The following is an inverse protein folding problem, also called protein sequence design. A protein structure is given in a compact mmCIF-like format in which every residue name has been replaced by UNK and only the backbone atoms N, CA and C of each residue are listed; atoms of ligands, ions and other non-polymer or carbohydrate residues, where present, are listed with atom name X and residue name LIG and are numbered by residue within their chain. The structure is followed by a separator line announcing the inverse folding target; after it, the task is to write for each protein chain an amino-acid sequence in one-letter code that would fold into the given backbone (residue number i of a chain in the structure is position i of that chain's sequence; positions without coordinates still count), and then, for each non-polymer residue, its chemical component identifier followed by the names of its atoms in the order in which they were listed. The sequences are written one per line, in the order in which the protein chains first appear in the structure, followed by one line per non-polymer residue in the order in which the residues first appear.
data_IF_620133607780
#
_entry.id   IF_620133607780
#
_cell.length_a   1.000
_cell.length_b   1.000
_cell.length_c   1.000
_cell.angle_alpha   90.00
_cell.angle_beta   90.00
_cell.angle_gamma   90.00
#
_symmetry.space_group_name_H-M   'P 1'
#
loop_
_entity.id
_entity.type
_entity.pdbx_description
1 polymer ?
#
# COMPACT_ATOMS: atom_id res chain seq x y z
N UNK A 1 49.31 7.89 7.15
CA UNK A 1 48.73 8.84 7.61
C UNK A 1 47.31 8.83 6.71
N UNK A 2 46.33 8.87 7.41
CA UNK A 2 44.74 9.21 7.32
C UNK A 2 44.59 10.29 7.80
N UNK A 3 44.55 11.67 6.23
CA UNK A 3 43.94 12.77 6.85
C UNK A 3 42.75 12.54 7.42
N UNK A 4 42.38 12.99 8.88
CA UNK A 4 40.97 13.27 9.08
C UNK A 4 40.70 14.64 8.64
N UNK A 5 40.07 14.51 8.01
CA UNK A 5 39.31 15.41 6.90
C UNK A 5 38.43 16.08 7.92
N UNK A 6 38.43 18.00 8.28
CA UNK A 6 37.90 18.60 9.32
C UNK A 6 35.73 18.14 9.05
N UNK A 7 35.59 17.02 9.45
CA UNK A 7 34.07 16.85 8.86
C UNK A 7 33.66 18.56 9.65
N UNK A 8 33.21 19.38 9.06
CA UNK A 8 32.68 20.37 9.20
C UNK A 8 31.43 19.88 10.11
N UNK A 9 31.19 20.66 11.11
CA UNK A 9 29.84 20.04 12.02
C UNK A 9 28.53 20.99 12.07
N UNK A 10 28.52 20.87 10.99
CA UNK A 10 27.14 21.13 10.58
C UNK A 10 26.59 20.18 11.39
N UNK A 11 25.62 20.65 12.24
CA UNK A 11 24.60 19.21 12.60
C UNK A 11 23.77 18.50 11.18
N UNK A 12 23.60 17.26 11.97
CA UNK A 12 23.36 15.97 10.86
C UNK A 12 22.26 16.46 9.80
N UNK A 13 21.04 17.52 11.15
CA UNK A 13 20.10 18.09 10.38
C UNK A 13 19.94 19.70 9.55
N UNK A 14 21.27 19.97 10.13
CA UNK A 14 21.29 20.98 9.14
C UNK A 14 21.80 20.80 7.31
N UNK A 15 22.79 19.78 7.63
CA UNK A 15 23.23 18.77 6.18
C UNK A 15 21.91 18.24 5.48
N UNK A 16 20.99 17.69 6.23
CA UNK A 16 19.78 17.08 5.59
C UNK A 16 18.86 17.98 4.81
N UNK A 17 18.76 19.38 6.11
CA UNK A 17 17.36 20.34 5.44
C UNK A 17 18.34 21.05 4.15
N UNK A 18 19.66 21.20 4.30
CA UNK A 18 19.81 21.91 2.93
C UNK A 18 20.32 20.99 1.66
N UNK A 19 20.01 19.70 2.03
CA UNK A 19 20.18 18.82 0.65
C UNK A 19 18.61 18.50 0.39
N UNK A 20 17.41 18.31 1.11
CA UNK A 20 16.32 18.34 0.73
C UNK A 20 15.74 19.57 -0.18
N UNK A 21 16.52 20.86 -0.44
CA UNK A 21 16.39 22.13 -1.13
C UNK A 21 17.13 21.75 -2.43
N UNK A 22 16.40 21.51 -3.79
CA UNK A 22 16.64 21.12 -5.07
C UNK A 22 16.43 22.31 -5.85
N UNK A 23 17.89 22.18 -6.30
CA UNK A 23 17.30 23.65 -7.86
C UNK A 23 16.53 22.72 -9.29
N UNK A 24 16.29 21.72 -9.20
CA UNK A 24 15.11 21.32 -9.88
C UNK A 24 13.80 21.58 -9.73
N UNK A 25 13.53 22.43 -7.94
CA UNK A 25 12.22 22.96 -7.40
C UNK A 25 12.06 24.51 -7.61
N UNK A 26 11.93 25.37 -8.62
CA UNK A 26 12.28 26.56 -8.31
C UNK A 26 11.46 27.46 -7.89
N UNK A 27 10.09 27.25 -7.68
CA UNK A 27 8.84 27.76 -6.89
C UNK A 27 9.12 27.19 -5.87
N UNK A 28 9.61 26.05 -4.83
CA UNK A 28 9.46 25.07 -4.59
C UNK A 28 8.23 24.88 -3.75
N UNK A 29 7.33 24.51 -4.91
CA UNK A 29 5.89 24.01 -5.25
C UNK A 29 6.19 22.55 -4.58
N UNK A 30 6.86 22.03 -4.85
CA UNK A 30 6.83 20.41 -4.47
C UNK A 30 7.53 19.90 -3.13
N UNK A 31 8.23 20.43 -2.31
CA UNK A 31 8.67 21.18 -1.33
C UNK A 31 7.63 21.33 -0.37
N UNK A 32 6.73 22.55 -0.54
CA UNK A 32 5.71 23.40 0.12
C UNK A 32 4.18 22.48 0.24
N UNK A 33 4.20 21.42 -0.93
CA UNK A 33 3.24 20.46 -0.94
C UNK A 33 3.65 19.66 0.17
N UNK A 34 4.91 18.94 0.51
CA UNK A 34 5.49 17.91 1.09
C UNK A 34 5.11 18.11 2.34
N UNK A 35 6.04 19.49 2.99
CA UNK A 35 5.26 19.66 4.32
C UNK A 35 3.89 20.09 4.22
N UNK A 36 3.24 20.94 3.58
CA UNK A 36 1.90 20.81 4.03
C UNK A 36 1.11 19.44 4.25
N UNK A 37 1.62 18.46 3.09
CA UNK A 37 0.63 17.02 3.48
C UNK A 37 1.65 16.55 4.88
N UNK A 38 2.81 16.57 5.24
CA UNK A 38 3.49 16.14 6.32
C UNK A 38 2.83 16.50 7.95
N UNK A 39 2.12 18.20 7.81
CA UNK A 39 1.17 18.45 8.41
C UNK A 39 -0.31 17.91 8.59
N UNK A 40 -0.39 17.82 7.54
CA UNK A 40 -1.81 16.81 7.57
C UNK A 40 -1.82 15.69 7.92
N UNK A 41 -0.56 15.00 7.57
CA UNK A 41 -0.37 13.89 8.51
C UNK A 41 -0.65 13.93 9.72
N UNK A 42 0.39 14.45 10.61
CA UNK A 42 0.54 14.61 11.79
C UNK A 42 -0.73 15.06 12.61
N UNK A 43 -1.48 16.19 12.51
CA UNK A 43 -2.87 16.59 12.54
C UNK A 43 -3.76 15.52 12.58
N UNK A 44 -3.93 14.72 11.26
CA UNK A 44 -5.10 14.08 11.08
C UNK A 44 -4.46 12.87 12.23
N UNK A 45 -3.49 12.23 12.08
CA UNK A 45 -2.97 10.98 13.15
C UNK A 45 -2.95 11.36 14.67
N UNK A 46 -2.65 12.86 14.65
CA UNK A 46 -3.20 13.12 16.26
C UNK A 46 -4.32 12.69 16.90
N UNK A 47 -5.34 12.32 16.00
CA UNK A 47 -6.72 11.57 16.44
C UNK A 47 -7.16 10.26 16.40
N UNK A 48 -6.01 9.44 16.08
CA UNK A 48 -6.14 8.19 16.02
C UNK A 48 -5.84 7.27 17.06
N UNK A 49 -6.09 8.13 18.42
CA UNK A 49 -7.00 7.07 19.47
C UNK A 49 -8.16 7.36 20.10
N UNK A 50 -8.84 7.91 19.03
CA UNK A 50 -10.35 8.47 18.72
C UNK A 50 -10.76 7.69 18.09
N UNK A 51 -11.50 6.71 17.93
CA UNK A 51 -11.81 5.99 16.99
C UNK A 51 -13.35 6.86 16.62
N UNK A 52 -13.88 7.64 17.18
CA UNK A 52 -15.10 8.30 16.43
C UNK A 52 -14.81 9.12 15.69
N UNK A 53 -13.53 9.91 15.76
CA UNK A 53 -13.45 10.83 14.46
C UNK A 53 -12.32 10.61 13.06
N UNK A 54 -12.39 9.26 13.10
CA UNK A 54 -11.68 8.89 11.90
C UNK A 54 -10.59 9.56 11.38
N UNK A 55 -9.58 9.82 12.13
CA UNK A 55 -8.57 10.50 11.89
C UNK A 55 -9.15 12.22 11.81
N UNK A 56 -9.94 12.24 12.44
CA UNK A 56 -10.64 13.93 12.27
C UNK A 56 -11.53 14.14 11.14
N UNK A 57 -11.57 12.98 10.04
CA UNK A 57 -12.40 13.01 9.17
C UNK A 57 -13.86 13.31 9.42
N UNK A 58 -14.08 12.57 10.44
CA UNK A 58 -15.76 12.78 10.93
C UNK A 58 -16.18 13.74 11.26
N UNK A 59 -14.81 14.78 12.31
CA UNK A 59 -14.86 16.16 12.64
C UNK A 59 -14.94 16.80 12.10
N UNK A 60 -14.08 17.25 11.02
CA UNK A 60 -14.24 17.98 9.92
C UNK A 60 -14.63 18.09 8.61
N UNK A 61 -15.20 17.61 7.90
CA UNK A 61 -15.72 16.89 6.76
C UNK A 61 -15.32 18.17 5.78
N UNK A 62 -15.62 19.23 5.93
CA UNK A 62 -15.17 19.94 5.28
C UNK A 62 -13.71 20.04 4.39
N UNK A 63 -12.94 20.05 5.03
CA UNK A 63 -11.68 19.59 4.81
C UNK A 63 -11.29 18.12 4.07
N UNK A 64 -12.26 17.19 3.76
CA UNK A 64 -12.11 15.82 3.48
C UNK A 64 -11.06 16.13 1.69
N UNK A 65 -11.82 16.49 0.88
CA UNK A 65 -11.83 17.09 -0.27
C UNK A 65 -10.16 17.48 -0.56
N UNK A 66 -9.82 18.69 0.66
CA UNK A 66 -9.31 19.56 0.32
C UNK A 66 -7.69 19.09 0.65
N UNK A 67 -8.15 17.74 2.06
CA UNK A 67 -6.92 16.88 2.20
C UNK A 67 -6.55 15.85 0.90
N UNK A 68 -7.91 15.40 0.11
CA UNK A 68 -7.39 14.42 -1.11
C UNK A 68 -6.65 14.96 -1.99
N UNK A 69 -6.93 16.21 -2.49
CA UNK A 69 -6.27 17.26 -3.48
C UNK A 69 -4.96 17.51 -3.08
N UNK A 70 -5.18 17.43 -1.58
CA UNK A 70 -3.29 18.41 -1.04
C UNK A 70 -2.35 16.90 -1.61
N UNK A 71 -2.75 15.57 -1.11
CA UNK A 71 -2.33 15.00 -1.52
C UNK A 71 -1.92 14.15 -2.50
N UNK A 72 -3.21 14.18 -3.78
CA UNK A 72 -2.73 13.64 -4.72
C UNK A 72 -1.68 15.15 -5.91
N UNK A 73 -1.66 16.19 -5.28
CA UNK A 73 -0.85 17.61 -5.95
C UNK A 73 0.33 17.13 -5.44
N UNK A 74 0.79 16.63 -4.54
CA UNK A 74 1.70 16.58 -3.98
C UNK A 74 2.45 15.40 -4.73
N UNK A 75 1.78 13.85 -5.36
CA UNK A 75 2.64 13.39 -6.25
C UNK A 75 2.57 13.91 -7.55
N UNK A 76 1.88 14.46 -8.00
CA UNK A 76 1.91 14.86 -9.24
C UNK A 76 2.65 15.95 -9.48
N UNK A 77 3.08 17.14 -8.66
CA UNK A 77 4.41 17.84 -8.70
C UNK A 77 5.62 16.66 -8.95
N UNK A 78 5.69 15.60 -8.17
CA UNK A 78 6.88 14.81 -8.27
C UNK A 78 7.50 14.06 -9.37
N UNK A 79 6.59 15.05 -10.99
CA UNK A 79 6.66 14.98 -12.26
C UNK A 79 8.01 15.98 -12.67
N UNK A 80 7.90 17.61 -11.57
CA UNK A 80 8.83 18.18 -12.58
C UNK A 80 10.55 17.50 -11.93
N UNK A 81 10.73 16.50 -11.26
CA UNK A 81 11.95 15.91 -11.06
C UNK A 81 12.40 14.67 -12.20
N UNK A 82 13.67 15.44 -12.51
CA UNK A 82 14.12 14.24 -13.55
C UNK A 82 14.88 12.96 -12.97
N UNK A 83 14.24 11.87 -13.35
CA UNK A 83 14.82 10.35 -12.77
C UNK A 83 15.53 9.53 -13.61
N UNK A 84 16.31 8.64 -13.21
CA UNK A 84 17.17 7.89 -13.86
C UNK A 84 16.44 6.91 -14.39
N UNK A 85 16.42 6.83 -15.98
CA UNK A 85 15.80 5.42 -16.50
C UNK A 85 15.76 4.68 -15.82
N UNK A 86 16.81 3.93 -15.86
CA UNK A 86 16.89 2.40 -15.30
C UNK A 86 17.51 2.36 -13.24
N UNK A 87 16.14 1.31 -13.10
CA UNK A 87 16.62 1.25 -11.76
C UNK A 87 18.01 0.53 -11.57
N UNK A 88 18.28 1.12 -10.00
CA UNK A 88 19.76 0.68 -9.58
C UNK A 88 19.71 -0.79 -9.34
N UNK A 89 21.25 -1.71 -9.04
CA UNK A 89 20.86 -3.18 -8.56
C UNK A 89 20.62 -3.39 -7.04
N UNK A 90 20.64 -2.37 -6.79
CA UNK A 90 20.26 -2.29 -5.12
C UNK A 90 18.49 -2.44 -4.77
N UNK A 91 18.13 -1.31 -5.66
CA UNK A 91 16.48 -1.63 -5.92
C UNK A 91 15.89 -0.98 -4.95
N UNK A 92 16.58 0.12 -3.98
CA UNK A 92 16.15 0.78 -3.65
C UNK A 92 16.16 2.54 -3.66
N UNK A 93 16.01 2.94 -5.07
CA UNK A 93 16.29 4.37 -4.87
C UNK A 93 14.96 4.30 -6.28
N UNK A 94 14.27 5.47 -6.31
CA UNK A 94 13.31 6.35 -6.95
C UNK A 94 13.46 6.15 -8.30
N UNK A 95 12.82 5.76 -9.23
CA UNK A 95 12.66 4.98 -10.91
C UNK A 95 11.04 5.41 -11.50
N UNK A 96 11.73 5.88 -12.75
CA UNK A 96 9.91 6.33 -13.11
C UNK A 96 8.93 5.18 -13.66
N UNK A 97 8.90 3.90 -13.58
CA UNK A 97 8.14 3.15 -13.41
C UNK A 97 7.46 3.38 -12.18
N UNK A 98 8.36 2.93 -10.94
CA UNK A 98 8.01 3.54 -9.71
C UNK A 98 7.08 4.62 -9.44
N UNK A 99 7.56 5.54 -9.93
CA UNK A 99 7.08 6.85 -9.52
C UNK A 99 5.42 6.75 -10.37
N UNK A 100 4.92 6.47 -11.22
CA UNK A 100 3.88 5.92 -11.99
C UNK A 100 2.96 4.64 -11.19
N UNK A 101 3.42 3.94 -10.65
CA UNK A 101 3.00 3.32 -10.06
C UNK A 101 2.35 3.79 -8.46
N UNK A 102 3.11 4.34 -7.76
CA UNK A 102 2.84 4.79 -6.60
C UNK A 102 1.58 5.87 -6.45
N UNK A 103 1.64 6.74 -8.35
CA UNK A 103 0.84 7.74 -8.35
C UNK A 103 -0.28 6.79 -8.38
N UNK A 104 -0.72 5.62 -9.26
CA UNK A 104 -1.88 4.72 -9.53
C UNK A 104 -2.09 4.05 -8.07
N UNK A 105 -1.54 3.46 -7.72
CA UNK A 105 -2.30 3.38 -6.41
C UNK A 105 -2.01 4.12 -5.25
N UNK A 106 -1.77 5.65 -4.92
CA UNK A 106 -2.15 6.70 -4.44
C UNK A 106 -3.31 7.05 -4.74
N UNK A 107 -3.79 7.04 -6.07
CA UNK A 107 -5.02 7.53 -6.79
C UNK A 107 -6.19 6.81 -6.25
N UNK A 108 -5.84 5.16 -6.38
CA UNK A 108 -6.85 4.26 -6.00
C UNK A 108 -7.05 4.69 -4.66
N UNK A 109 -6.31 4.59 -3.34
CA UNK A 109 -7.07 4.85 -1.74
C UNK A 109 -7.72 6.43 -1.69
N UNK A 110 -7.31 7.68 -2.97
CA UNK A 110 -7.97 8.84 -2.71
C UNK A 110 -9.37 8.81 -3.54
N UNK A 111 -9.50 7.79 -4.36
CA UNK A 111 -10.47 7.79 -5.05
C UNK A 111 -11.55 6.90 -4.25
N UNK A 112 -11.00 5.87 -3.42
CA UNK A 112 -11.85 5.41 -2.83
C UNK A 112 -12.17 6.20 -1.26
N UNK A 113 -11.49 7.26 -1.11
CA UNK A 113 -11.73 7.84 -0.36
C UNK A 113 -12.91 8.96 -0.36
N UNK A 114 -12.77 9.47 -1.69
CA UNK A 114 -13.76 10.43 -2.47
C UNK A 114 -15.13 9.64 -2.60
N UNK A 115 -15.17 8.34 -3.02
CA UNK A 115 -16.31 7.93 -3.03
C UNK A 115 -17.42 7.66 -2.33
N UNK A 116 -15.93 7.38 -0.79
CA UNK A 116 -16.72 7.23 0.58
C UNK A 116 -17.65 8.81 1.05
N UNK A 117 -17.02 9.62 0.46
CA UNK A 117 -16.86 11.04 0.88
C UNK A 117 -18.23 11.21 0.18
N UNK A 118 -18.68 11.00 -0.77
CA UNK A 118 -19.84 11.22 -1.54
C UNK A 118 -20.82 10.70 -1.22
N UNK A 119 -20.66 9.86 -1.06
CA UNK A 119 -21.94 8.65 -0.30
C UNK A 119 -22.38 9.20 1.01
N UNK A 120 -21.08 9.75 2.15
CA UNK A 120 -21.58 10.30 3.15
C UNK A 120 -22.55 11.50 3.03
N UNK A 121 -22.03 12.77 2.04
CA UNK A 121 -22.00 13.55 1.68
C UNK A 121 -23.68 13.61 0.99
N UNK A 122 -24.20 12.34 0.44
CA UNK A 122 -25.41 12.57 -0.49
C UNK A 122 -26.65 11.44 0.44
N UNK A 123 -25.83 10.82 1.48
CA UNK A 123 -26.33 9.63 2.52
C UNK A 123 -26.54 8.75 1.27
N UNK A 124 -26.06 8.42 0.44
CA UNK A 124 -26.37 6.93 -0.52
C UNK A 124 -25.94 5.70 -0.15
N UNK A 125 -26.58 5.06 -0.35
CA UNK A 125 -26.04 3.58 0.31
C UNK A 125 -24.83 3.24 -0.29
N UNK A 126 -23.81 2.52 0.79
CA UNK A 126 -22.48 1.81 -0.36
C UNK A 126 -22.47 1.07 -1.47
N UNK A 127 -22.21 1.81 -2.57
CA UNK A 127 -21.63 0.72 -3.65
C UNK A 127 -20.38 -0.08 -3.55
N UNK A 128 -20.69 -1.10 -3.38
CA UNK A 128 -19.36 -1.88 -3.02
C UNK A 128 -18.62 -2.42 -4.52
N UNK A 129 -19.67 -2.19 -5.45
CA UNK A 129 -19.34 -2.89 -6.81
C UNK A 129 -17.61 -1.73 -7.72
N UNK A 130 -18.06 -0.44 -7.18
CA UNK A 130 -17.45 0.38 -7.42
C UNK A 130 -15.99 0.28 -7.08
N UNK A 131 -15.67 -0.47 -5.83
CA UNK A 131 -14.65 -0.18 -5.48
C UNK A 131 -14.12 -1.62 -6.48
N UNK A 132 -14.61 -1.98 -6.51
CA UNK A 132 -13.90 -3.87 -7.29
C UNK A 132 -13.68 -2.86 -8.91
N UNK A 133 -14.27 -2.24 -9.34
CA UNK A 133 -13.59 -1.47 -10.81
C UNK A 133 -12.85 -0.38 -10.12
N UNK A 134 -12.60 0.35 -9.06
CA UNK A 134 -11.32 1.11 -8.83
C UNK A 134 -10.23 0.38 -8.71
N UNK A 135 -10.51 -0.92 -8.08
CA UNK A 135 -9.05 -1.90 -8.02
C UNK A 135 -8.84 -2.52 -9.35
N UNK A 136 -9.64 -3.13 -9.78
CA UNK A 136 -9.33 -3.61 -10.97
C UNK A 136 -8.85 -2.23 -12.30
N UNK A 137 -9.49 -1.21 -12.35
CA UNK A 137 -8.97 0.07 -12.89
C UNK A 137 -7.56 0.35 -12.50
N UNK A 138 -7.18 0.36 -11.28
CA UNK A 138 -5.74 0.99 -11.08
C UNK A 138 -4.67 -0.48 -11.35
N UNK A 139 -5.01 -1.85 -11.67
CA UNK A 139 -4.08 -2.77 -11.68
C UNK A 139 -4.10 -2.47 -13.48
N UNK A 140 -4.87 -2.31 -14.46
CA UNK A 140 -4.84 -1.89 -15.39
C UNK A 140 -4.22 -0.30 -15.71
N UNK A 141 -4.48 0.50 -14.89
CA UNK A 141 -3.13 2.04 -15.13
C UNK A 141 -1.97 1.13 -14.54
N UNK A 142 -1.42 0.40 -13.32
CA UNK A 142 -0.27 -0.08 -13.14
C UNK A 142 0.28 -0.89 -14.18
N UNK A 143 -0.38 -1.67 -15.36
CA UNK A 143 0.10 -2.45 -16.43
C UNK A 143 0.48 -1.12 -17.60
N UNK A 144 -0.22 -0.07 -17.60
CA UNK A 144 -0.39 0.65 -18.53
C UNK A 144 0.99 1.95 -18.05
N UNK A 145 1.14 2.01 -17.11
CA UNK A 145 2.45 2.45 -16.74
C UNK A 145 3.43 1.76 -16.94
N UNK A 146 3.57 0.40 -16.53
CA UNK A 146 4.78 -0.17 -16.99
C UNK A 146 5.05 -0.41 -18.23
N UNK A 147 4.14 -0.57 -18.84
CA UNK A 147 4.11 -0.18 -20.66
C UNK A 147 4.99 0.99 -21.25
N UNK A 148 4.30 2.08 -20.83
CA UNK A 148 4.94 2.90 -20.84
C UNK A 148 6.91 3.79 -20.33
N UNK A 149 6.99 2.65 -19.82
CA UNK A 149 8.72 2.65 -19.14
C UNK A 149 9.52 1.45 -20.25
N UNK A 150 10.58 2.35 -20.96
CA UNK A 150 11.54 1.80 -21.51
C UNK A 150 12.53 0.44 -20.53
N UNK A 151 12.35 0.61 -19.57
CA UNK A 151 12.61 -0.04 -18.55
C UNK A 151 11.93 -1.01 -17.34
N UNK A 152 11.02 -2.02 -17.52
CA UNK A 152 10.47 -2.40 -16.20
C UNK A 152 11.18 -3.39 -15.72
N UNK A 153 10.92 -3.71 -14.36
CA UNK A 153 11.28 -3.48 -13.11
C UNK A 153 10.44 -4.18 -11.84
N UNK A 154 10.30 -5.29 -11.85
CA UNK A 154 9.55 -5.73 -10.68
C UNK A 154 9.86 -5.56 -9.17
N UNK A 155 9.43 -4.37 -8.68
CA UNK A 155 9.14 -3.42 -7.51
C UNK A 155 10.10 -4.29 -6.30
N UNK A 156 9.13 -5.51 -6.10
CA UNK A 156 9.32 -6.42 -4.80
C UNK A 156 10.09 -7.56 -5.16
N UNK A 157 9.91 -7.98 -6.05
CA UNK A 157 10.94 -9.61 -6.24
C UNK A 157 12.31 -9.35 -7.08
N UNK A 158 12.38 -7.70 -7.47
CA UNK A 158 14.12 -7.41 -7.74
C UNK A 158 14.66 -6.36 -6.76
N UNK A 159 13.80 -6.31 -5.52
CA UNK A 159 14.46 -5.70 -4.31
C UNK A 159 15.53 -6.78 -3.64
N UNK A 160 16.79 -5.91 -3.47
CA UNK A 160 17.91 -6.93 -2.90
C UNK A 160 17.09 -6.73 -0.79
N UNK A 161 16.73 -8.16 -0.60
CA UNK A 161 16.43 -8.38 0.74
C UNK A 161 15.98 -9.77 0.43
N UNK A 162 16.29 -10.47 1.96
CA UNK A 162 15.68 -12.02 2.18
C UNK A 162 14.36 -12.19 1.43
N UNK A 163 14.40 -13.33 0.63
CA UNK A 163 13.14 -13.84 0.08
C UNK A 163 12.44 -13.88 1.25
N UNK A 164 12.23 -13.99 2.30
CA UNK A 164 11.05 -13.88 3.76
C UNK A 164 10.62 -12.55 3.01
N UNK A 165 11.32 -11.53 3.64
CA UNK A 165 11.22 -10.18 3.74
C UNK A 165 10.09 -9.66 2.56
N UNK A 166 11.05 -10.37 0.97
CA UNK A 166 10.15 -10.03 -0.56
C UNK A 166 8.86 -10.76 -0.30
N UNK A 167 8.58 -12.03 0.25
CA UNK A 167 7.77 -12.72 0.42
C UNK A 167 6.62 -11.90 1.50
N UNK A 168 6.80 -11.48 2.38
CA UNK A 168 5.92 -10.36 3.28
C UNK A 168 4.99 -9.38 2.88
N UNK A 169 6.22 -8.77 1.96
CA UNK A 169 5.85 -7.51 1.29
C UNK A 169 4.96 -7.99 0.07
N UNK A 170 5.17 -8.91 -0.36
CA UNK A 170 4.11 -8.88 -1.49
C UNK A 170 2.63 -10.01 -0.73
N UNK A 171 2.86 -10.13 0.07
CA UNK A 171 1.40 -10.64 1.24
C UNK A 171 0.56 -9.36 1.29
N UNK A 172 1.76 -8.66 2.16
CA UNK A 172 1.38 -7.14 2.35
C UNK A 172 0.10 -6.77 0.71
N UNK A 173 0.75 -6.59 0.29
CA UNK A 173 0.28 -5.86 -1.07
C UNK A 173 -1.12 -6.84 -1.58
N UNK A 174 -1.49 -7.93 -1.36
CA UNK A 174 -2.41 -8.54 -1.26
C UNK A 174 -3.36 -7.80 -0.41
N UNK A 175 -3.01 -7.92 0.83
CA UNK A 175 -4.08 -7.02 1.96
C UNK A 175 -4.24 -5.88 1.67
N UNK A 176 -3.83 -5.25 1.73
CA UNK A 176 -4.20 -3.90 1.01
C UNK A 176 -4.97 -4.00 0.07
N UNK A 177 -4.77 -4.46 -0.90
CA UNK A 177 -5.78 -4.75 -2.24
C UNK A 177 -7.17 -4.92 -1.79
N UNK A 178 -6.98 -6.34 -0.64
CA UNK A 178 -8.03 -7.02 -0.64
C UNK A 178 -9.55 -5.88 0.73
N UNK A 179 -8.69 -4.97 1.62
CA UNK A 179 -9.00 -4.08 1.62
C UNK A 179 -9.77 -3.23 1.14
N UNK A 180 -9.18 -2.48 -0.24
CA UNK A 180 -9.48 -1.69 -0.84
C UNK A 180 -10.83 -2.26 -1.71
N UNK A 181 -10.83 -3.70 -1.75
CA UNK A 181 -11.67 -4.26 -2.31
C UNK A 181 -13.53 -4.22 -1.61
N UNK A 182 -12.71 -4.92 -0.09
CA UNK A 182 -13.53 -4.67 0.53
C UNK A 182 -14.75 -3.60 1.05
N UNK A 183 -13.83 -2.63 0.81
CA UNK A 183 -14.60 -1.14 0.75
C UNK A 183 -14.95 -0.64 2.17
N UNK A 184 -14.22 -0.78 3.28
CA UNK A 184 -14.36 0.07 4.73
C UNK A 184 -14.69 1.06 4.50
N UNK A 185 -15.97 1.63 4.80
CA UNK A 185 -16.71 2.84 5.20
C UNK A 185 -15.55 3.95 5.88
N UNK A 186 -15.05 3.89 6.40
CA UNK A 186 -13.86 4.96 6.96
C UNK A 186 -12.38 4.83 6.04
N UNK A 187 -12.30 6.36 6.67
CA UNK A 187 -10.98 7.22 5.91
C UNK A 187 -9.69 6.74 6.42
N UNK A 188 -10.01 5.97 7.40
CA UNK A 188 -8.58 5.85 8.42
C UNK A 188 -7.78 4.91 7.63
N UNK A 189 -8.06 3.84 7.06
CA UNK A 189 -7.44 2.69 6.10
C UNK A 189 -6.92 3.21 5.44
N UNK A 190 -7.43 4.07 4.31
CA UNK A 190 -6.90 4.08 3.20
C UNK A 190 -6.46 5.33 2.89
N UNK A 191 -6.38 6.16 3.91
CA UNK A 191 -5.53 7.53 4.38
C UNK A 191 -4.28 6.84 4.70
N UNK A 192 -4.24 5.89 5.71
CA UNK A 192 -2.65 5.12 6.19
C UNK A 192 -2.02 4.63 4.87
N UNK A 193 -2.90 4.06 3.57
CA UNK A 193 -2.41 3.40 2.55
C UNK A 193 -1.28 4.72 1.74
N UNK A 194 -2.42 6.13 1.81
CA UNK A 194 -1.64 6.95 1.65
C UNK A 194 -0.40 7.40 1.71
N UNK A 195 -0.30 7.45 3.35
CA UNK A 195 1.15 7.60 3.96
C UNK A 195 2.14 6.55 3.83
N UNK A 196 2.08 5.39 3.53
CA UNK A 196 3.20 4.59 3.33
C UNK A 196 3.61 4.68 1.99
N UNK A 197 2.78 4.76 1.24
CA UNK A 197 2.83 5.04 -0.32
C UNK A 197 3.82 6.22 -0.21
N UNK A 198 3.30 7.48 0.17
CA UNK A 198 3.95 8.84 -0.10
C UNK A 198 5.80 8.43 1.07
N UNK A 199 5.51 8.13 2.06
CA UNK A 199 6.56 7.96 2.34
C UNK A 199 7.89 7.05 1.97
N UNK A 200 7.30 5.87 1.63
CA UNK A 200 8.22 5.24 0.59
C UNK A 200 8.60 5.93 -0.32
N UNK A 201 7.78 6.31 -1.44
CA UNK A 201 8.56 7.37 -2.39
C UNK A 201 9.48 8.57 -1.88
N UNK A 202 9.36 9.13 -0.39
CA UNK A 202 10.01 10.17 0.10
C UNK A 202 11.62 9.40 0.37
N UNK A 203 11.21 8.04 1.07
CA UNK A 203 12.33 6.80 1.43
C UNK A 203 13.44 6.71 0.31
N UNK A 204 12.76 6.32 -1.01
CA UNK A 204 13.55 6.08 -1.82
C UNK A 204 14.19 7.40 -2.62
N UNK A 205 13.88 8.81 -2.45
CA UNK A 205 14.39 9.90 -2.45
C UNK A 205 15.75 10.15 -1.85
N UNK A 206 15.26 9.89 -0.46
CA UNK A 206 16.36 10.16 0.48
C UNK A 206 17.72 9.49 -0.01
N UNK A 207 17.22 7.89 -0.21
CA UNK A 207 18.30 6.96 -0.60
C UNK A 207 18.96 7.50 -1.90
N UNK A 208 18.18 8.16 -3.41
CA UNK A 208 18.79 8.87 -4.29
C UNK A 208 20.25 9.94 -3.92
N UNK A 209 19.31 10.68 -2.99
CA UNK A 209 20.68 11.83 -2.27
C UNK A 209 21.33 11.42 -1.36
N UNK A 210 21.80 9.68 -1.39
CA UNK A 210 22.46 9.08 -0.27
C UNK A 210 22.50 9.99 1.09
N UNK A 211 21.30 10.28 1.43
CA UNK A 211 20.97 10.28 2.94
C UNK A 211 20.41 9.43 4.07
N UNK A 212 20.12 8.22 2.98
CA UNK A 212 20.04 7.23 3.96
C UNK A 212 20.45 5.60 3.04
N UNK A 213 20.53 5.17 4.08
CA UNK A 213 21.53 3.59 3.43
C UNK A 213 20.43 2.65 2.85
N UNK A 214 20.64 1.86 2.19
CA UNK A 214 19.12 0.83 1.51
C UNK A 214 18.54 0.07 2.71
N UNK A 215 19.31 -0.21 3.24
CA UNK A 215 18.48 -1.51 5.07
C UNK A 215 17.59 -0.51 5.60
N UNK A 216 18.23 0.52 6.11
CA UNK A 216 17.17 1.38 6.95
C UNK A 216 15.99 1.48 5.79
N UNK A 217 15.55 2.04 4.69
CA UNK A 217 14.75 2.33 4.09
C UNK A 217 13.63 1.18 3.90
N UNK A 218 14.48 -0.25 3.79
CA UNK A 218 13.84 -1.08 3.84
C UNK A 218 12.72 -1.94 5.19
N UNK A 219 13.73 -1.77 5.86
CA UNK A 219 12.89 -1.98 7.65
C UNK A 219 11.85 -0.75 7.80
N UNK A 220 11.96 0.78 7.12
CA UNK A 220 11.12 1.21 7.53
C UNK A 220 9.83 1.47 7.05
N UNK A 221 10.00 0.80 5.51
CA UNK A 221 8.81 0.30 5.04
C UNK A 221 8.18 -0.91 5.00
N UNK A 222 8.99 -2.15 5.51
CA UNK A 222 8.68 -3.00 6.66
C UNK A 222 7.57 -2.69 7.52
N UNK A 223 8.20 -1.77 8.44
CA UNK A 223 7.25 -1.20 9.86
C UNK A 223 5.83 -0.75 8.99
N UNK A 224 6.25 0.32 7.87
CA UNK A 224 4.76 1.01 7.61
C UNK A 224 3.58 -0.15 7.10
N UNK A 225 4.34 -1.31 6.53
CA UNK A 225 3.18 -2.40 6.29
C UNK A 225 2.87 -3.11 7.36
N UNK A 226 3.46 -3.22 8.41
CA UNK A 226 2.98 -3.61 9.47
C UNK A 226 2.16 -3.59 10.20
N UNK A 227 2.04 -1.52 10.59
CA UNK A 227 1.10 -0.86 11.29
C UNK A 227 -0.11 -0.60 10.42
N UNK A 228 0.50 -0.90 8.83
CA UNK A 228 -1.01 -1.02 8.00
C UNK A 228 -1.72 -1.83 8.01
N UNK A 229 -1.05 -2.95 8.16
CA UNK A 229 -2.36 -4.44 8.26
C UNK A 229 -2.98 -4.06 10.00
N UNK A 230 -1.72 -3.87 10.86
CA UNK A 230 -2.67 -3.88 12.33
C UNK A 230 -4.06 -3.08 12.44
N UNK A 231 -3.33 -1.29 11.69
CA UNK A 231 -4.54 -0.86 11.62
C UNK A 231 -5.87 -0.91 10.87
N UNK A 232 -5.68 -1.60 9.78
CA UNK A 232 -6.83 -2.25 9.25
C UNK A 232 -7.35 -3.36 9.85
N UNK A 233 -6.62 -4.31 10.64
CA UNK A 233 -7.25 -4.99 11.57
C UNK A 233 -8.17 -4.53 12.53
N UNK A 234 -7.65 -3.27 13.11
CA UNK A 234 -8.52 -3.02 14.63
C UNK A 234 -9.44 -2.17 13.81
N UNK A 235 -9.56 -1.46 12.79
CA UNK A 235 -10.86 -1.01 12.12
C UNK A 235 -11.81 -2.13 11.04
N UNK A 236 -11.34 -2.88 11.11
CA UNK A 236 -12.24 -4.15 10.65
C UNK A 236 -13.25 -4.61 12.10
N UNK A 237 -12.16 -4.56 12.93
CA UNK A 237 -13.03 -5.49 14.40
C UNK A 237 -14.08 -3.97 14.53
N UNK A 238 -13.75 -2.74 14.91
CA UNK A 238 -14.46 -2.07 15.10
C UNK A 238 -15.72 -2.31 14.17
N UNK A 239 -15.92 -2.08 12.69
CA UNK A 239 -16.85 -1.90 11.95
C UNK A 239 -17.91 -3.26 11.91
N UNK A 240 -17.14 -4.26 12.19
CA UNK A 240 -18.18 -5.33 12.21
C UNK A 240 -17.59 -6.76 12.81
N UNK A 241 -16.61 -6.93 13.98
CA UNK A 241 -15.61 -7.51 14.54
C UNK A 241 -14.93 -8.24 13.95
N UNK A 242 -14.95 -10.16 14.47
CA UNK A 242 -13.82 -11.22 13.77
C UNK A 242 -14.49 -11.79 12.62
N UNK A 243 -15.41 -11.27 12.07
CA UNK A 243 -15.87 -11.75 10.52
C UNK A 243 -15.65 -10.76 9.71
N UNK A 244 -15.80 -9.36 10.02
CA UNK A 244 -14.65 -8.71 8.96
C UNK A 244 -13.38 -9.00 8.97
N UNK A 245 -12.80 -9.27 9.38
CA UNK A 245 -11.57 -9.26 10.15
C UNK A 245 -11.21 -10.83 9.02
N UNK A 246 -12.01 -11.95 9.62
CA UNK A 246 -12.05 -13.30 8.85
C UNK A 246 -11.74 -12.93 7.10
N UNK A 247 -13.05 -11.88 6.67
CA UNK A 247 -13.77 -12.00 5.03
C UNK A 247 -12.84 -11.49 4.60
N UNK A 248 -12.25 -10.03 5.23
CA UNK A 248 -10.96 -9.77 4.62
C UNK A 248 -9.58 -10.27 4.56
N UNK A 249 -9.57 -11.15 5.30
CA UNK A 249 -8.13 -11.97 5.71
C UNK A 249 -8.38 -13.30 4.59
N UNK A 250 -9.33 -13.92 4.19
CA UNK A 250 -10.01 -14.54 2.95
C UNK A 250 -9.70 -14.60 2.09
N UNK A 251 -10.33 -13.09 1.21
CA UNK A 251 -10.01 -12.97 0.07
C UNK A 251 -8.32 -12.71 -0.02
N UNK A 252 -7.72 -11.92 1.11
CA UNK A 252 -6.45 -11.32 0.26
C UNK A 252 -5.26 -12.82 0.85
N UNK A 253 -5.35 -14.04 1.24
CA UNK A 253 -4.68 -15.12 1.16
C UNK A 253 -5.02 -16.19 0.15
N UNK A 254 -6.69 -15.95 -0.47
CA UNK A 254 -7.02 -16.79 -1.21
C UNK A 254 -5.93 -15.96 -3.02
N UNK A 255 -6.58 -14.66 -2.90
CA UNK A 255 -5.50 -14.21 -3.87
C UNK A 255 -4.28 -14.66 -4.07
N UNK A 256 -3.69 -14.42 -2.55
CA UNK A 256 -2.08 -14.49 -2.81
C UNK A 256 -2.12 -15.89 -2.74
N UNK A 257 -2.50 -16.78 -2.28
CA UNK A 257 -2.46 -18.55 -2.81
C UNK A 257 -2.45 -18.66 -4.47
N UNK A 258 -3.51 -18.17 -5.57
CA UNK A 258 -3.63 -18.32 -6.72
C UNK A 258 -2.88 -17.86 -7.48
N UNK A 259 -2.24 -16.33 -7.09
CA UNK A 259 -1.16 -15.48 -7.26
C UNK A 259 0.46 -16.12 -7.24
N UNK A 260 0.61 -16.62 -6.38
CA UNK A 260 2.26 -16.58 -5.86
C UNK A 260 2.35 -17.98 -5.93
N UNK A 261 1.43 -19.13 -5.41
CA UNK A 261 1.77 -20.82 -5.83
C UNK A 261 2.00 -21.62 -7.38
N UNK A 262 2.56 -22.67 -7.27
CA UNK A 262 3.24 -23.52 -7.94
C UNK A 262 1.56 -23.36 -9.16
N UNK A 263 0.57 -22.59 -9.75
CA UNK A 263 -0.18 -22.74 -10.63
C UNK A 263 0.44 -22.43 -12.49
N UNK A 264 -0.27 -23.01 -13.32
CA UNK A 264 -0.05 -22.19 -14.94
C UNK A 264 -0.28 -20.75 -14.45
N UNK A 265 0.25 -20.23 -15.37
CA UNK A 265 0.70 -18.57 -15.70
C UNK A 265 -1.16 -18.35 -16.30
N UNK A 266 -1.44 -18.85 -16.80
CA UNK A 266 -3.40 -18.56 -16.54
C UNK A 266 -3.98 -18.55 -15.42
N UNK A 267 -3.85 -19.36 -14.48
CA UNK A 267 -4.53 -19.64 -13.45
C UNK A 267 -3.70 -18.22 -12.78
N UNK A 268 -2.46 -17.51 -12.95
CA UNK A 268 -1.72 -16.65 -11.85
C UNK A 268 -2.59 -15.42 -12.67
N UNK A 269 -3.46 -14.94 -13.78
CA UNK A 269 -3.86 -13.58 -14.06
C UNK A 269 -4.63 -13.08 -12.77
N UNK A 270 -4.00 -11.56 -12.82
CA UNK A 270 -4.39 -11.20 -12.02
C UNK A 270 -6.06 -10.20 -11.89
N UNK A 271 -6.13 -10.37 -13.14
CA UNK A 271 -7.62 -9.89 -13.25
C UNK A 271 -8.46 -10.79 -13.75
N UNK A 272 -8.52 -11.93 -13.56
CA UNK A 272 -9.60 -13.08 -13.09
C UNK A 272 -9.40 -13.12 -11.75
N UNK A 273 -8.22 -13.39 -11.10
CA UNK A 273 -8.51 -13.31 -9.45
C UNK A 273 -9.14 -12.37 -8.89
N UNK A 274 -8.74 -11.21 -9.20
CA UNK A 274 -9.59 -10.00 -8.56
C UNK A 274 -10.90 -9.81 -8.54
N UNK A 275 -11.17 -10.28 -9.90
CA UNK A 275 -12.52 -9.79 -10.07
C UNK A 275 -13.45 -11.53 -10.30
N UNK A 276 -13.25 -12.52 -9.48
CA UNK A 276 -13.46 -14.12 -8.80
C UNK A 276 -13.95 -13.47 -7.00
N UNK A 277 -12.78 -12.34 -6.69
CA UNK A 277 -12.41 -12.28 -5.41
C UNK A 277 -13.66 -11.23 -5.27
N UNK A 278 -14.02 -10.44 -6.55
CA UNK A 278 -14.73 -9.35 -6.32
C UNK A 278 -16.14 -9.55 -6.19
N UNK A 279 -16.28 -10.84 -7.13
CA UNK A 279 -17.63 -11.35 -7.02
C UNK A 279 -18.09 -12.47 -6.21
N UNK A 280 -16.82 -12.85 -5.23
CA UNK A 280 -17.26 -13.83 -4.23
C UNK A 280 -17.40 -12.73 -3.03
N UNK A 281 -16.97 -11.85 -2.76
CA UNK A 281 -17.13 -10.61 -1.89
C UNK A 281 -18.33 -9.97 -1.88
N UNK A 282 -18.55 -10.02 -3.25
CA UNK A 282 -20.19 -9.04 -2.95
C UNK A 282 -21.45 -10.10 -2.93
N UNK A 283 -21.19 -11.38 -3.69
CA UNK A 283 -22.36 -12.15 -3.77
C UNK A 283 -22.28 -13.21 -2.74
N UNK A 284 -21.41 -14.07 -1.89
CA UNK A 284 -21.32 -14.58 -0.91
C UNK A 284 -20.95 -14.31 0.34
N UNK A 285 -19.82 -13.71 0.39
CA UNK A 285 -19.41 -12.90 1.95
C UNK A 285 -20.36 -12.13 2.40
N UNK A 286 -20.66 -11.20 1.87
CA UNK A 286 -21.42 -9.97 2.53
C UNK A 286 -22.49 -9.96 2.87
N UNK A 287 -23.92 -11.11 2.02
CA UNK A 287 -25.12 -11.67 1.93
C UNK A 287 -24.97 -12.44 3.07
N UNK A 288 -23.93 -13.30 3.44
CA UNK A 288 -23.43 -14.15 4.27
C UNK A 288 -23.28 -13.35 5.88
N UNK A 289 -22.89 -12.56 6.15
CA UNK A 289 -22.62 -11.59 6.93
C UNK A 289 -23.93 -10.89 7.98
N UNK A 290 -25.15 -10.47 6.52
CA UNK A 290 -26.32 -9.95 7.02
C UNK A 290 -26.78 -11.47 7.64
N UNK A 291 -27.17 -12.46 6.72
CA UNK A 291 -28.41 -13.12 7.19
C UNK A 291 -28.10 -14.44 7.24
N UNK A 292 -26.51 -14.91 7.58
CA UNK A 292 -25.75 -16.55 7.74
C UNK A 292 -26.51 -17.22 6.81
N UNK A 293 -26.66 -16.81 5.42
CA UNK A 293 -27.94 -17.86 4.30
C UNK A 293 -26.50 -18.33 3.69
N UNK A 294 -25.82 -17.58 3.20
CA UNK A 294 -25.02 -18.78 2.06
C UNK A 294 -23.66 -19.35 3.04
N UNK A 295 -23.23 -18.86 4.08
CA UNK A 295 -22.03 -19.15 4.48
C UNK A 295 -22.25 -19.12 6.04
N UNK A 296 -21.91 -19.79 7.15
CA UNK A 296 -21.98 -19.54 8.59
C UNK A 296 -20.78 -18.77 8.90
N UNK A 297 -20.75 -17.72 9.78
CA UNK A 297 -19.86 -17.22 10.38
C UNK A 297 -18.68 -18.46 11.01
N UNK A 298 -19.18 -19.61 11.92
CA UNK A 298 -18.02 -20.70 11.82
C UNK A 298 -17.22 -20.92 10.33
N UNK A 299 -17.88 -21.06 9.35
CA UNK A 299 -17.19 -21.78 7.89
C UNK A 299 -16.40 -20.57 7.14
N UNK A 300 -17.19 -19.25 7.32
CA UNK A 300 -16.33 -18.38 6.78
C UNK A 300 -15.05 -18.20 8.07
N UNK A 301 -14.70 -18.49 9.32
CA UNK A 301 -13.84 -18.60 10.00
C UNK A 301 -12.81 -19.63 9.80
N UNK A 302 -12.77 -21.30 9.45
CA UNK A 302 -12.48 -22.26 8.99
C UNK A 302 -11.72 -21.83 7.81
N UNK A 303 -12.23 -21.42 6.88
CA UNK A 303 -11.72 -21.06 5.25
C UNK A 303 -10.87 -20.02 5.60
N UNK A 304 -11.02 -18.66 6.54
CA UNK A 304 -10.03 -17.75 6.67
C UNK A 304 -8.72 -18.14 6.98
N UNK A 305 -8.86 -19.06 8.37
CA UNK A 305 -7.45 -19.68 8.69
C UNK A 305 -6.54 -20.91 8.15
N UNK A 306 -7.86 -21.45 7.26
CA UNK A 306 -7.22 -22.33 6.37
C UNK A 306 -6.33 -22.01 5.62
N UNK A 307 -7.24 -20.77 4.54
CA UNK A 307 -6.08 -19.82 3.26
C UNK A 307 -4.96 -19.28 3.78
N UNK A 308 -5.08 -18.61 5.39
CA UNK A 308 -4.21 -17.86 6.30
C UNK A 308 -2.68 -19.08 6.02
N UNK A 309 -3.24 -20.31 6.63
CA UNK A 309 -2.14 -21.70 7.24
C UNK A 309 -1.22 -21.55 5.62
N UNK A 310 -1.88 -22.16 4.62
CA UNK A 310 -1.80 -22.09 3.41
C UNK A 310 -0.51 -21.15 3.04
N UNK A 311 -1.10 -19.90 2.76
CA UNK A 311 0.00 -18.61 2.94
C UNK A 311 1.05 -19.08 3.80
N UNK A 312 0.79 -19.19 4.71
CA UNK A 312 2.36 -18.94 5.68
C UNK A 312 2.75 -20.34 5.62
N UNK A 313 2.58 -21.35 5.40
CA UNK A 313 2.99 -22.41 4.85
C UNK A 313 4.33 -22.51 3.48
N UNK A 314 3.17 -21.93 2.25
CA UNK A 314 3.68 -21.23 1.26
C UNK A 314 5.11 -20.56 1.15
N UNK A 315 4.76 -19.65 2.46
CA UNK A 315 6.03 -18.18 2.35
C UNK A 315 7.06 -19.14 3.27
N UNK A 316 7.22 -19.82 3.89
CA UNK A 316 8.10 -21.10 4.57
C UNK A 316 8.42 -21.74 3.88
N UNK A 317 8.18 -22.60 2.57
CA UNK A 317 8.52 -23.14 1.95
C UNK A 317 9.54 -22.49 0.98
N UNK A 318 8.68 -21.10 0.52
CA UNK A 318 9.48 -20.45 -0.36
C UNK A 318 10.86 -19.78 0.05
N UNK A 319 10.96 -19.68 0.82
CA UNK A 319 12.47 -19.14 2.02
C UNK A 319 13.10 -20.22 2.10
N UNK A 320 13.02 -21.57 1.95
CA UNK A 320 14.10 -22.61 2.14
C UNK A 320 14.79 -22.20 0.80
N UNK A 321 16.15 -22.60 1.73
CA UNK A 321 17.10 -22.84 0.13
C UNK A 321 17.05 -23.75 -0.54
N UNK A 322 17.66 -23.60 -1.95
CA UNK A 322 16.95 -24.49 -3.32
C UNK A 322 17.59 -25.92 -2.97
N UNK A 323 18.84 -26.21 -2.21
CA UNK A 323 19.06 -27.56 -1.73
C UNK A 323 18.12 -28.48 -0.54
N UNK A 324 17.53 -27.78 -0.20
CA UNK A 324 16.21 -27.61 0.79
C UNK A 324 15.00 -28.33 -0.03
N UNK A 325 14.87 -27.30 -0.84
CA UNK A 325 13.62 -27.56 -1.90
C UNK A 325 13.45 -29.17 -2.56
N UNK A 326 14.56 -29.48 -3.31
CA UNK A 326 15.07 -30.64 -3.87
C UNK A 326 14.73 -32.09 -3.16
N UNK A 327 14.53 -31.69 -2.18
CA UNK A 327 14.59 -32.97 -1.08
C UNK A 327 13.13 -33.12 -1.01
N UNK A 328 12.18 -32.03 -1.06
CA UNK A 328 10.73 -32.14 -0.61
C UNK A 328 9.70 -32.76 -2.27
N UNK A 329 10.17 -31.98 -3.16
CA UNK A 329 9.93 -32.55 -4.34
C UNK A 329 10.00 -33.73 -5.15
#
# INVERSE_FOLDING_TARGET
MISTSKLNEGSLLARVVKNLVTKEDPLHLHKSLGMACLTSFLWRFSYITDPSADLAFAYFPQFTLVTILLHLFLNLSSFEFHLPEKRISSGYRIWPEYRLHSLVFLFRSLLLMTIYWHENLFDIEPNYWLNGLVVLGSMAAADLASASCKHQSSTIRALQAPNIVKYYFSVMQFCATATCLYGLRRFTVQFYFVMIIQCNAFLMTLRRKNLMPHQVGVVLYGIGLVMGLALAIIEYERAGGLDCVRSVTLVACSAAFWRMGPWSERLKNKYLIWAAECLFLNLIIRPSLESDYLLSRSQLGRLADTSMLLVVLYGIFTSLPNKMKRKVT
#
